data_IF_506296487394
#
_entry.id   IF_506296487394
#
_cell.length_a   1.000
_cell.length_b   1.000
_cell.length_c   1.000
_cell.angle_alpha   90.00
_cell.angle_beta   90.00
_cell.angle_gamma   90.00
#
_symmetry.space_group_name_H-M   'P 1'
#
loop_
_entity.id
_entity.type
_entity.pdbx_description
1 polymer ?
#
# COMPACT_ATOMS: atom_id res chain seq x y z
N UNK A 1 -3.89 27.95 -18.18
CA UNK A 1 -5.12 27.65 -17.84
C UNK A 1 -5.29 26.57 -17.09
N UNK A 2 -5.59 26.60 -15.68
CA UNK A 2 -4.89 25.57 -14.60
C UNK A 2 -6.59 25.15 -14.39
N UNK A 3 -6.64 24.06 -14.28
CA UNK A 3 -7.99 23.32 -13.26
C UNK A 3 -7.43 23.04 -12.30
N UNK A 4 -8.73 23.42 -11.05
CA UNK A 4 -9.22 23.66 -9.88
C UNK A 4 -8.87 21.88 -9.20
N UNK A 5 -8.02 21.38 -8.51
CA UNK A 5 -8.35 20.63 -7.79
C UNK A 5 -9.24 20.85 -6.55
N UNK A 6 -10.76 20.21 -6.49
CA UNK A 6 -11.23 20.36 -5.33
C UNK A 6 -11.32 19.40 -4.46
N UNK A 7 -10.39 19.66 -3.47
CA UNK A 7 -10.50 18.25 -2.05
C UNK A 7 -11.67 19.06 -1.59
N UNK A 8 -12.44 18.60 -0.99
CA UNK A 8 -13.70 18.48 -0.19
C UNK A 8 -12.97 17.78 0.72
N UNK A 9 -12.88 17.84 2.29
CA UNK A 9 -12.80 16.98 3.29
C UNK A 9 -13.78 17.78 4.07
N UNK A 10 -14.76 17.26 4.28
CA UNK A 10 -16.23 17.45 5.03
C UNK A 10 -15.96 16.55 6.42
N UNK A 11 -15.48 16.31 7.43
CA UNK A 11 -15.62 15.61 8.57
C UNK A 11 -16.77 15.98 9.34
N UNK A 12 -17.38 15.60 9.62
CA UNK A 12 -19.14 15.75 10.57
C UNK A 12 -18.78 15.13 11.83
N UNK A 13 -18.91 15.62 12.96
CA UNK A 13 -19.59 16.04 14.33
C UNK A 13 -19.32 14.44 15.08
N UNK A 14 -18.18 14.27 15.87
CA UNK A 14 -18.04 13.13 16.70
C UNK A 14 -18.59 13.33 18.52
N UNK A 15 -19.70 12.70 18.00
CA UNK A 15 -20.67 12.43 18.86
C UNK A 15 -20.37 10.76 19.10
N UNK A 16 -20.26 9.99 19.60
CA UNK A 16 -20.04 8.55 20.23
C UNK A 16 -19.68 8.03 19.16
N UNK A 17 -18.05 6.86 18.88
CA UNK A 17 -17.71 5.77 17.85
C UNK A 17 -16.80 5.05 19.49
N UNK A 18 -17.40 4.05 19.41
CA UNK A 18 -17.78 2.52 18.48
C UNK A 18 -19.00 2.53 18.03
N UNK A 19 -19.20 1.42 17.25
CA UNK A 19 -18.55 0.69 16.32
C UNK A 19 -18.17 2.06 15.01
N UNK A 20 -16.81 1.40 14.18
CA UNK A 20 -16.44 2.67 13.26
C UNK A 20 -17.76 2.78 12.11
N UNK A 21 -18.72 4.01 12.12
CA UNK A 21 -19.43 4.02 11.17
C UNK A 21 -19.24 3.43 9.76
N UNK A 22 -20.15 3.04 9.41
CA UNK A 22 -20.41 2.79 8.14
C UNK A 22 -20.57 3.78 6.81
N UNK A 23 -19.81 3.99 6.17
CA UNK A 23 -19.79 4.86 5.05
C UNK A 23 -20.97 4.21 3.82
N UNK A 24 -21.67 5.00 3.76
CA UNK A 24 -22.92 4.59 2.58
C UNK A 24 -22.20 4.19 1.70
N UNK A 25 -22.28 3.30 1.15
CA UNK A 25 -22.12 2.50 0.02
C UNK A 25 -23.71 1.65 -0.28
N UNK A 26 -24.45 2.40 -1.54
CA UNK A 26 -25.54 1.77 -1.96
C UNK A 26 -24.94 0.75 -2.88
N UNK A 27 -25.47 -0.96 -2.67
CA UNK A 27 -24.85 -2.13 -3.30
C UNK A 27 -23.45 -2.48 -3.12
N UNK A 28 -23.17 -3.63 -2.99
CA UNK A 28 -22.78 -5.04 -3.24
C UNK A 28 -22.77 -5.72 -1.96
N UNK A 29 -23.73 -6.87 -1.92
CA UNK A 29 -23.69 -7.65 -0.63
C UNK A 29 -22.31 -8.62 -0.37
N UNK A 30 -21.99 -8.68 -1.52
CA UNK A 30 -20.81 -9.77 -1.92
C UNK A 30 -19.52 -9.15 -1.50
N UNK A 31 -19.59 -7.83 -2.04
CA UNK A 31 -18.33 -7.10 -1.55
C UNK A 31 -18.14 -6.52 -0.26
N UNK A 32 -18.85 -6.12 0.31
CA UNK A 32 -19.56 -5.96 1.71
C UNK A 32 -18.74 -7.97 2.39
N UNK A 33 -19.06 -8.82 2.26
CA UNK A 33 -19.02 -9.72 2.92
C UNK A 33 -17.45 -10.32 2.85
N UNK A 34 -16.89 -9.53 1.83
CA UNK A 34 -15.50 -10.65 1.54
C UNK A 34 -14.60 -9.20 2.53
N UNK A 35 -15.30 -8.00 2.16
CA UNK A 35 -14.40 -6.77 3.22
C UNK A 35 -14.19 -7.35 4.48
N UNK A 36 -15.40 -7.13 5.00
CA UNK A 36 -16.45 -7.69 6.52
C UNK A 36 -15.14 -9.06 7.04
N UNK A 37 -15.21 -10.13 5.80
CA UNK A 37 -14.55 -11.07 6.18
C UNK A 37 -12.76 -11.09 6.47
N UNK A 38 -12.48 -10.03 5.42
CA UNK A 38 -11.03 -9.61 5.69
C UNK A 38 -10.49 -8.76 6.69
N UNK A 39 -11.42 -7.80 6.83
CA UNK A 39 -11.30 -7.28 8.60
C UNK A 39 -11.71 -7.71 9.72
N UNK A 40 -12.50 -8.28 9.80
CA UNK A 40 -12.95 -9.32 10.68
C UNK A 40 -12.61 -9.57 12.03
N UNK A 41 -11.48 -9.90 12.14
CA UNK A 41 -10.63 -10.54 13.18
C UNK A 41 -9.88 -9.24 13.82
N UNK A 42 -9.61 -8.22 12.77
CA UNK A 42 -8.88 -6.84 13.44
C UNK A 42 -9.97 -5.92 13.76
N UNK A 43 -11.41 -6.08 13.39
CA UNK A 43 -12.62 -4.80 13.43
C UNK A 43 -12.74 -4.60 15.16
N UNK A 44 -12.54 -3.12 14.95
CA UNK A 44 -12.86 -2.41 16.49
C UNK A 44 -11.88 -2.61 17.46
N UNK A 45 -10.65 -3.63 17.14
CA UNK A 45 -9.58 -3.08 18.15
C UNK A 45 -9.05 -2.42 18.23
N UNK A 46 -8.41 -2.08 19.49
CA UNK A 46 -7.37 -0.51 20.04
C UNK A 46 -5.67 -1.66 19.55
N UNK A 47 -5.37 -1.57 18.98
CA UNK A 47 -3.82 -1.44 19.43
C UNK A 47 -2.55 -0.86 19.91
N UNK A 48 -1.98 -0.96 20.89
CA UNK A 48 -1.12 0.15 21.16
C UNK A 48 0.36 -0.14 20.08
N UNK A 49 0.40 -1.35 19.52
CA UNK A 49 1.60 -1.75 19.00
C UNK A 49 1.28 -1.71 17.26
N UNK A 50 1.65 -2.25 16.11
CA UNK A 50 1.16 -2.40 14.81
C UNK A 50 0.66 -3.79 15.06
N UNK A 51 -0.58 -4.49 14.51
CA UNK A 51 -0.83 -5.90 14.99
C UNK A 51 -0.16 -6.52 13.95
N UNK A 52 -0.18 -7.94 13.38
CA UNK A 52 0.73 -8.76 12.69
C UNK A 52 0.06 -9.15 11.45
N UNK A 53 1.27 -8.85 10.43
CA UNK A 53 0.49 -8.83 8.52
C UNK A 53 -0.07 -10.18 8.66
N UNK A 54 -1.64 -9.78 8.02
CA UNK A 54 -1.92 -11.46 7.66
C UNK A 54 -1.79 -11.26 6.07
N UNK A 55 -1.54 -10.84 5.60
CA UNK A 55 -0.98 -10.90 3.72
C UNK A 55 0.79 -11.09 3.50
N UNK A 56 0.35 -12.48 3.50
CA UNK A 56 1.91 -13.31 3.63
C UNK A 56 1.95 -13.18 1.79
N UNK A 57 3.13 -13.11 1.50
CA UNK A 57 3.61 -12.96 0.33
C UNK A 57 3.67 -14.63 -0.32
N UNK A 58 3.12 -15.10 -1.52
CA UNK A 58 3.29 -16.39 -1.96
C UNK A 58 4.42 -16.27 -3.01
N UNK A 59 5.82 -16.86 -2.61
CA UNK A 59 6.67 -16.71 -3.66
C UNK A 59 6.38 -17.97 -4.72
N UNK A 60 5.80 -18.81 -4.77
CA UNK A 60 5.21 -19.40 -6.09
C UNK A 60 4.91 -18.18 -7.14
N UNK A 61 3.57 -17.42 -6.50
CA UNK A 61 3.11 -16.58 -7.59
C UNK A 61 4.08 -15.30 -7.93
N UNK A 62 5.29 -14.94 -7.00
CA UNK A 62 5.69 -13.85 -6.90
C UNK A 62 6.78 -14.38 -8.41
N UNK A 63 7.46 -15.54 -8.36
CA UNK A 63 7.99 -16.13 -9.24
C UNK A 63 7.27 -16.15 -10.61
N UNK A 64 5.99 -16.99 -10.77
CA UNK A 64 5.28 -16.99 -11.99
C UNK A 64 5.08 -15.39 -12.77
N UNK A 65 4.86 -14.39 -11.81
CA UNK A 65 5.11 -12.99 -11.92
C UNK A 65 5.98 -11.86 -12.30
N UNK A 66 7.00 -12.46 -12.21
CA UNK A 66 8.74 -12.14 -12.08
C UNK A 66 9.02 -12.69 -13.66
N UNK A 67 8.96 -14.30 -13.70
CA UNK A 67 8.72 -15.04 -15.36
C UNK A 67 7.94 -14.34 -16.76
N UNK A 68 7.06 -14.03 -16.27
CA UNK A 68 5.74 -13.23 -17.01
C UNK A 68 6.75 -12.14 -17.69
N UNK A 69 6.70 -11.05 -16.46
CA UNK A 69 6.92 -9.61 -16.46
C UNK A 69 8.45 -9.59 -17.56
N UNK A 70 9.18 -10.56 -17.31
CA UNK A 70 10.78 -10.99 -18.00
C UNK A 70 10.09 -11.37 -19.42
N UNK A 71 9.35 -11.92 -19.90
CA UNK A 71 9.49 -12.20 -20.90
C UNK A 71 8.53 -11.28 -22.33
N UNK A 72 9.35 -10.94 -23.13
CA UNK A 72 9.33 -9.93 -24.28
C UNK A 72 8.27 -10.20 -24.75
N UNK A 73 7.35 -11.10 -24.86
CA UNK A 73 6.06 -11.45 -25.86
C UNK A 73 4.78 -11.03 -24.69
N UNK A 74 4.85 -10.87 -23.07
CA UNK A 74 3.84 -10.49 -23.17
C UNK A 74 3.38 -9.05 -22.75
N UNK A 75 3.65 -8.48 -23.93
CA UNK A 75 3.68 -6.84 -23.86
C UNK A 75 2.24 -6.76 -23.34
N UNK A 76 1.24 -7.02 -24.55
CA UNK A 76 0.06 -6.82 -24.62
C UNK A 76 -0.74 -6.86 -22.87
N UNK A 77 -0.10 -7.94 -22.02
CA UNK A 77 -0.31 -8.11 -20.65
C UNK A 77 0.12 -6.87 -19.47
N UNK A 78 1.64 -6.96 -20.17
CA UNK A 78 2.28 -5.38 -19.60
C UNK A 78 1.55 -4.46 -19.31
N UNK A 79 1.00 -3.59 -20.63
CA UNK A 79 0.12 -2.72 -20.60
C UNK A 79 -1.24 -2.55 -19.61
N UNK A 80 -1.83 -3.65 -19.29
CA UNK A 80 -3.05 -3.49 -19.32
C UNK A 80 -3.49 -4.21 -18.18
N UNK A 81 -2.51 -5.54 -17.70
CA UNK A 81 -3.26 -5.90 -16.99
C UNK A 81 -2.08 -6.20 -15.90
N UNK A 82 -1.02 -6.19 -15.64
CA UNK A 82 0.56 -6.64 -15.13
C UNK A 82 0.66 -5.92 -14.22
N UNK A 83 0.76 -4.11 -13.80
CA UNK A 83 0.48 -3.43 -13.06
C UNK A 83 -0.94 -3.81 -11.84
N UNK A 84 -1.90 -4.55 -12.34
CA UNK A 84 -2.70 -5.03 -11.34
C UNK A 84 -2.78 -6.07 -10.88
N UNK A 85 -2.35 -7.46 -11.52
CA UNK A 85 -1.24 -8.77 -11.07
C UNK A 85 -0.40 -7.93 -10.06
N UNK A 86 0.57 -7.51 -9.75
CA UNK A 86 1.57 -6.50 -9.36
C UNK A 86 1.19 -6.36 -8.10
N UNK A 87 -0.21 -5.73 -7.98
CA UNK A 87 -0.77 -5.38 -6.80
C UNK A 87 -1.81 -6.39 -5.89
N UNK A 88 -1.66 -7.25 -6.85
CA UNK A 88 -2.57 -8.65 -6.30
C UNK A 88 -1.79 -9.41 -5.26
N UNK A 89 -0.46 -9.54 -6.64
CA UNK A 89 0.79 -10.64 -5.63
C UNK A 89 1.38 -9.67 -4.63
N UNK A 90 1.47 -8.36 -3.95
CA UNK A 90 2.09 -7.38 -3.53
C UNK A 90 1.06 -7.43 -1.68
N UNK A 91 -0.02 -7.17 -2.18
CA UNK A 91 -1.25 -5.81 -1.39
C UNK A 91 -1.84 -6.91 -0.87
N UNK A 92 -2.36 -8.29 -1.35
CA UNK A 92 -3.29 -8.94 -1.58
C UNK A 92 -4.96 -8.13 -1.16
N UNK A 93 -4.92 -8.39 -2.26
CA UNK A 93 -6.68 -7.01 -3.04
C UNK A 93 -7.82 -7.96 -3.37
N UNK A 94 -8.99 -7.31 -2.74
CA UNK A 94 -10.00 -7.95 -3.04
C UNK A 94 -10.53 -7.16 -4.52
N UNK A 95 -10.48 -7.64 -5.86
CA UNK A 95 -10.78 -7.35 -6.62
C UNK A 95 -12.31 -7.47 -6.88
N UNK A 96 -12.98 -6.27 -6.79
CA UNK A 96 -14.76 -5.97 -7.32
C UNK A 96 -15.04 -6.22 -8.68
N UNK A 97 -15.86 -6.60 -9.34
CA UNK A 97 -16.83 -6.75 -10.13
C UNK A 97 -16.83 -5.21 -10.75
N UNK A 98 -16.67 -4.23 -10.26
CA UNK A 98 -17.38 -2.59 -10.31
C UNK A 98 -15.81 -1.68 -10.41
N UNK A 99 -14.87 -2.61 -10.65
CA UNK A 99 -12.81 -1.72 -10.93
C UNK A 99 -12.60 -0.93 -9.85
N UNK A 100 -12.86 -1.37 -8.73
CA UNK A 100 -12.19 -1.00 -7.41
C UNK A 100 -12.09 -1.36 -6.81
N UNK A 101 -10.21 -1.33 -6.71
CA UNK A 101 -9.90 -2.50 -5.73
C UNK A 101 -9.80 -1.90 -3.91
N UNK A 102 -9.71 -3.06 -3.75
CA UNK A 102 -10.05 -3.01 -2.18
C UNK A 102 -8.52 -3.77 -1.30
N UNK A 103 -7.56 -3.31 -0.42
CA UNK A 103 -7.24 -3.44 0.52
C UNK A 103 -6.84 -3.15 1.73
N UNK A 104 -6.06 -3.74 2.90
CA UNK A 104 -6.49 -3.27 4.46
C UNK A 104 -5.16 -2.05 4.71
N UNK A 105 -5.48 -1.43 5.36
CA UNK A 105 -4.46 -0.10 5.57
C UNK A 105 -4.61 0.54 7.05
N UNK A 106 -3.30 0.45 8.15
CA UNK A 106 -3.35 0.49 9.21
C UNK A 106 -3.81 2.40 9.54
N UNK A 107 -4.57 3.01 10.14
CA UNK A 107 -4.66 4.25 10.23
C UNK A 107 -4.02 4.12 11.76
N UNK A 108 -3.26 5.25 12.18
CA UNK A 108 -3.26 5.47 13.72
C UNK A 108 -3.90 6.97 14.25
N UNK A 109 -4.41 7.17 15.40
CA UNK A 109 -4.92 7.72 16.30
C UNK A 109 -4.05 7.43 17.27
N UNK A 110 -4.28 9.35 18.57
CA UNK A 110 -3.40 9.53 18.87
C UNK A 110 -4.94 9.56 20.43
N UNK A 111 -4.75 8.69 21.63
CA UNK A 111 -6.19 8.64 21.98
C UNK A 111 -5.33 8.80 23.97
N UNK A 112 -6.48 9.76 24.31
CA UNK A 112 -6.32 9.52 25.99
C UNK A 112 -7.05 8.79 26.23
N UNK A 113 -6.88 7.96 28.21
CA UNK A 113 -7.38 7.23 28.97
C UNK A 113 -8.59 6.89 28.26
N UNK A 114 -9.85 8.08 28.24
CA UNK A 114 -11.01 7.71 28.14
C UNK A 114 -11.15 7.63 26.54
N UNK A 115 -10.17 7.31 25.67
CA UNK A 115 -10.58 6.99 24.43
C UNK A 115 -10.65 7.95 23.49
N UNK A 116 -10.22 9.13 23.98
CA UNK A 116 -10.93 10.68 22.98
C UNK A 116 -9.54 11.06 22.28
N UNK A 117 -9.78 11.66 21.00
CA UNK A 117 -8.26 11.92 20.48
C UNK A 117 -8.02 13.54 20.45
N UNK A 118 -6.94 14.22 21.30
CA UNK A 118 -6.98 15.50 21.22
C UNK A 118 -7.25 16.30 20.57
N UNK A 119 -8.10 17.08 21.37
CA UNK A 119 -8.76 18.20 20.65
C UNK A 119 -8.37 19.02 20.06
N UNK A 120 -8.69 19.37 18.38
CA UNK A 120 -8.39 19.92 16.87
C UNK A 120 -9.09 20.92 17.12
N UNK A 121 -8.48 22.41 17.14
CA UNK A 121 -8.69 23.85 16.74
C UNK A 121 -8.66 24.02 15.41
N UNK A 122 -9.63 24.47 14.68
CA UNK A 122 -9.51 24.96 13.40
C UNK A 122 -9.80 26.58 13.30
N UNK A 123 -8.58 27.29 13.03
CA UNK A 123 -9.18 28.69 12.98
C UNK A 123 -9.74 28.87 11.69
N UNK A 124 -10.15 30.21 11.73
CA UNK A 124 -10.90 31.10 10.80
C UNK A 124 -10.59 31.14 9.23
N UNK A 125 -9.12 30.74 9.28
CA UNK A 125 -8.26 30.50 7.59
C UNK A 125 -8.07 29.22 7.20
N UNK A 126 -9.02 28.29 8.27
CA UNK A 126 -8.34 26.81 7.83
C UNK A 126 -6.96 26.38 8.39
N UNK A 127 -6.48 27.26 9.41
CA UNK A 127 -5.09 26.78 10.52
C UNK A 127 -5.56 25.33 11.44
N UNK A 128 -5.28 24.10 11.38
CA UNK A 128 -5.39 23.84 12.23
C UNK A 128 -4.18 23.59 13.69
N UNK A 129 -5.05 23.20 15.07
CA UNK A 129 -3.72 23.02 15.98
C UNK A 129 -4.45 22.56 16.88
N UNK A 130 -3.50 21.62 17.37
CA UNK A 130 -3.33 20.39 18.34
C UNK A 130 -3.28 20.82 19.49
N UNK A 131 -4.11 20.73 20.60
CA UNK A 131 -4.08 21.31 21.58
C UNK A 131 -4.00 19.67 22.60
N UNK A 132 -2.54 19.46 22.77
CA UNK A 132 -2.63 17.86 23.84
C UNK A 132 -2.28 18.48 24.92
N UNK A 133 -3.18 19.10 25.64
CA UNK A 133 -3.42 19.23 27.10
C UNK A 133 -3.59 17.99 27.77
N UNK A 134 -2.65 16.96 27.99
CA UNK A 134 -2.97 15.73 28.44
C UNK A 134 -2.44 14.52 27.82
N UNK A 135 -1.87 13.34 28.20
CA UNK A 135 -1.32 11.74 27.73
C UNK A 135 -1.83 11.39 26.77
N UNK A 136 -1.25 11.34 25.77
CA UNK A 136 -2.30 10.64 23.99
C UNK A 136 -1.31 9.54 23.89
N UNK A 137 -1.58 8.31 24.24
CA UNK A 137 -1.36 7.11 23.53
C UNK A 137 -1.13 6.85 21.74
N UNK A 138 -0.85 6.71 21.38
CA UNK A 138 -0.77 6.18 19.77
C UNK A 138 -1.06 4.85 19.82
N UNK A 139 -2.16 4.40 19.31
CA UNK A 139 -3.24 3.61 18.70
C UNK A 139 -3.66 3.39 17.32
N UNK A 140 -3.35 2.09 17.05
CA UNK A 140 -3.67 2.12 15.56
C UNK A 140 -4.66 0.99 15.39
N UNK A 141 -5.62 1.57 13.74
CA UNK A 141 -7.02 0.86 13.64
C UNK A 141 -6.38 0.23 12.00
N UNK A 142 -7.08 -1.17 12.06
CA UNK A 142 -7.12 -1.57 10.48
C UNK A 142 -8.74 -1.60 10.21
N UNK A 143 -8.25 -0.73 8.65
CA UNK A 143 -9.45 -0.23 7.89
C UNK A 143 -9.10 -0.75 6.86
N UNK A 144 -10.37 -0.88 5.97
CA UNK A 144 -10.12 -0.92 3.71
C UNK A 144 -10.18 -0.04 3.48
N UNK A 145 -8.92 0.53 2.84
CA UNK A 145 -8.48 1.48 1.73
C UNK A 145 -9.25 1.35 0.58
N UNK A 146 -9.89 1.97 -0.41
CA UNK A 146 -9.74 1.75 -1.73
C UNK A 146 -8.58 1.61 -2.33
N UNK A 147 -8.27 1.17 -3.65
CA UNK A 147 -6.89 1.26 -4.34
C UNK A 147 -7.00 1.53 -5.96
N UNK A 148 -6.15 2.57 -6.04
CA UNK A 148 -5.47 2.81 -7.05
C UNK A 148 -4.47 1.81 -7.74
N UNK A 149 -4.14 1.12 -9.16
CA UNK A 149 -3.58 0.69 -9.96
C UNK A 149 -2.84 1.85 -10.31
N UNK A 150 -1.58 2.23 -9.82
CA UNK A 150 -0.36 2.91 -10.55
C UNK A 150 0.61 2.35 -11.35
N UNK A 151 1.01 3.11 -12.00
CA UNK A 151 2.07 2.30 -13.38
C UNK A 151 3.30 2.08 -13.08
N UNK A 152 3.36 1.12 -11.90
CA UNK A 152 4.68 0.48 -11.43
C UNK A 152 5.33 0.28 -12.21
N UNK A 153 5.17 -0.70 -13.23
CA UNK A 153 5.63 -1.22 -14.03
C UNK A 153 6.34 -0.32 -15.23
N UNK A 154 6.21 0.76 -15.56
CA UNK A 154 6.14 1.34 -17.31
C UNK A 154 6.88 2.97 -16.14
N UNK A 155 6.10 3.33 -14.78
CA UNK A 155 6.95 4.94 -14.21
C UNK A 155 8.49 4.59 -13.43
N UNK A 156 9.07 5.03 -13.53
CA UNK A 156 10.18 5.04 -12.48
C UNK A 156 9.93 5.42 -11.36
N UNK A 157 9.15 6.67 -10.82
CA UNK A 157 8.92 7.06 -9.71
C UNK A 157 7.89 6.25 -9.35
N UNK A 158 6.99 5.77 -9.86
CA UNK A 158 6.02 4.91 -9.04
C UNK A 158 7.06 3.72 -9.00
N UNK A 159 8.13 3.13 -9.33
CA UNK A 159 8.56 1.97 -9.10
C UNK A 159 9.44 2.21 -7.83
N UNK A 160 9.53 2.74 -7.74
CA UNK A 160 10.57 3.82 -6.67
C UNK A 160 9.47 4.15 -5.20
N UNK A 161 8.52 4.35 -5.47
CA UNK A 161 7.60 4.37 -4.44
C UNK A 161 7.39 3.18 -4.29
N UNK A 162 7.02 1.87 -5.37
CA UNK A 162 6.87 0.55 -4.72
C UNK A 162 7.91 -0.06 -3.85
N UNK A 163 9.02 -0.03 -4.12
CA UNK A 163 10.27 -0.12 -3.78
C UNK A 163 10.15 0.44 -1.77
N UNK A 164 10.08 1.68 -1.89
CA UNK A 164 9.59 2.05 -0.07
C UNK A 164 8.71 1.63 0.60
N UNK A 165 7.90 1.39 -0.22
CA UNK A 165 6.41 0.41 0.85
C UNK A 165 6.33 -0.85 0.61
N UNK A 166 7.52 -1.20 -0.19
CA UNK A 166 7.74 -3.17 0.21
C UNK A 166 8.46 -3.33 0.71
N UNK A 167 9.33 -2.82 0.30
CA UNK A 167 10.90 -3.15 1.00
C UNK A 167 11.61 -1.84 1.77
N UNK A 168 11.29 -1.08 2.81
CA UNK A 168 11.54 0.04 3.32
C UNK A 168 13.09 -0.07 3.96
N UNK A 169 14.00 0.82 3.48
CA UNK A 169 15.02 1.18 4.36
C UNK A 169 15.61 0.24 3.18
N UNK A 170 15.75 -0.21 1.51
CA UNK A 170 16.27 -0.93 0.61
C UNK A 170 16.80 0.40 -0.23
N UNK A 171 17.80 0.54 -0.77
CA UNK A 171 18.31 1.62 -1.89
C UNK A 171 18.32 0.53 -3.29
N UNK A 172 19.10 0.96 -3.93
CA UNK A 172 18.86 -0.06 -5.90
C UNK A 172 20.30 1.24 -6.02
N UNK A 173 21.24 0.00 -6.91
CA UNK A 173 22.21 1.00 -7.93
C UNK A 173 21.54 0.54 -9.14
N UNK A 174 21.69 1.54 -10.27
CA UNK A 174 21.45 1.24 -11.04
C UNK A 174 22.31 1.34 -12.44
N UNK A 175 22.45 0.68 -13.60
CA UNK A 175 23.64 0.42 -14.11
C UNK A 175 23.11 0.17 -15.73
N UNK A 176 23.36 0.80 -16.78
CA UNK A 176 22.97 0.68 -18.40
C UNK A 176 24.01 -0.39 -18.99
N UNK A 177 23.58 -1.62 -19.33
CA UNK A 177 24.61 -2.54 -20.57
C UNK A 177 23.57 -2.18 -22.07
N UNK A 178 24.48 -1.95 -22.54
CA UNK A 178 24.11 -1.56 -23.96
C UNK A 178 22.25 -0.93 -23.96
N UNK A 179 21.71 -2.36 -24.44
CA UNK A 179 19.99 -1.99 -24.35
C UNK A 179 19.37 -2.68 -23.69
N UNK A 180 19.98 -3.51 -22.23
CA UNK A 180 19.25 -3.46 -21.07
C UNK A 180 19.86 -2.61 -20.59
N UNK A 181 18.77 -2.10 -19.07
CA UNK A 181 18.65 -1.66 -17.85
C UNK A 181 19.05 -2.83 -16.64
N UNK A 182 20.47 -2.49 -16.37
CA UNK A 182 20.39 -3.43 -14.63
C UNK A 182 20.60 -2.87 -13.65
N UNK A 183 19.40 -3.86 -12.89
CA UNK A 183 19.50 -2.86 -11.12
C UNK A 183 19.49 -3.99 -10.05
N UNK A 184 20.26 -3.35 -9.63
CA UNK A 184 20.60 -4.35 -7.91
C UNK A 184 19.98 -3.80 -6.83
N UNK A 185 19.20 -4.41 -6.18
CA UNK A 185 19.00 -4.17 -4.30
C UNK A 185 20.45 -3.72 -3.49
N UNK A 186 20.12 -2.82 -2.58
CA UNK A 186 21.56 -3.02 -1.60
C UNK A 186 20.36 -2.15 -0.26
N UNK A 187 20.99 -2.75 0.62
CA UNK A 187 20.40 -2.29 1.64
C UNK A 187 21.47 -2.51 2.85
N UNK A 188 22.49 -1.35 3.23
CA UNK A 188 23.76 -1.43 4.26
C UNK A 188 24.72 -2.12 3.48
N UNK A 189 25.19 -3.17 4.31
CA UNK A 189 26.05 -4.19 3.40
C UNK A 189 25.56 -4.93 2.49
N UNK A 190 24.56 -5.66 2.61
CA UNK A 190 23.70 -6.22 1.89
C UNK A 190 23.73 -6.14 0.13
N UNK A 191 24.49 -6.59 -0.86
CA UNK A 191 24.41 -6.60 -2.12
C UNK A 191 23.30 -7.52 -2.59
N UNK A 192 22.34 -7.53 -3.59
CA UNK A 192 21.54 -8.22 -4.22
C UNK A 192 22.04 -9.07 -5.40
N UNK A 193 21.55 -9.50 -5.97
CA UNK A 193 22.00 -9.97 -7.79
C UNK A 193 21.45 -8.84 -8.84
N UNK A 194 22.00 -8.56 -9.77
CA UNK A 194 21.81 -7.53 -10.71
C UNK A 194 21.11 -8.81 -11.44
N UNK A 195 19.78 -8.02 -11.96
CA UNK A 195 18.49 -7.86 -12.15
C UNK A 195 18.20 -6.84 -13.88
N UNK A 196 18.21 -7.96 -15.17
CA UNK A 196 18.53 -7.19 -16.15
C UNK A 196 16.33 -7.10 -16.50
N UNK A 197 15.97 -5.39 -17.05
CA UNK A 197 14.88 -5.03 -17.74
C UNK A 197 15.08 -4.41 -19.05
N UNK A 198 14.10 -4.07 -19.79
CA UNK A 198 13.92 -2.98 -20.99
C UNK A 198 14.36 -2.25 -20.82
N UNK A 199 13.57 -1.46 -19.50
CA UNK A 199 13.78 -0.41 -18.92
C UNK A 199 14.09 -0.14 -17.28
N UNK A 200 14.66 0.77 -16.33
CA UNK A 200 14.96 1.13 -15.15
C UNK A 200 13.63 0.69 -14.41
N UNK A 201 12.17 1.54 -14.33
CA UNK A 201 11.30 0.73 -14.02
C UNK A 201 10.70 -0.60 -13.70
N UNK A 202 10.80 -1.43 -14.93
CA UNK A 202 10.75 -2.59 -15.30
C UNK A 202 11.42 -3.38 -14.19
N UNK A 203 13.18 -3.32 -14.66
CA UNK A 203 14.08 -4.33 -14.55
C UNK A 203 14.28 -3.80 -12.42
N UNK A 204 13.77 -2.38 -11.83
CA UNK A 204 13.59 -2.17 -10.58
C UNK A 204 12.26 -2.90 -9.53
N UNK A 205 11.21 -3.23 -10.91
CA UNK A 205 9.74 -4.10 -10.41
C UNK A 205 10.57 -5.73 -10.18
N UNK A 206 11.31 -6.22 -11.23
CA UNK A 206 12.14 -7.46 -11.29
C UNK A 206 12.76 -7.55 -9.56
N UNK A 207 13.42 -6.60 -9.47
CA UNK A 207 14.35 -6.80 -8.92
C UNK A 207 13.81 -7.09 -7.13
N UNK A 208 12.83 -6.27 -7.42
CA UNK A 208 11.76 -5.94 -6.26
C UNK A 208 11.09 -7.68 -5.83
N UNK A 209 10.67 -8.28 -6.93
CA UNK A 209 9.78 -9.68 -6.76
C UNK A 209 10.74 -10.95 -6.61
N UNK A 210 11.75 -10.41 -7.21
CA UNK A 210 13.32 -11.63 -6.77
C UNK A 210 13.72 -11.86 -5.81
N UNK A 211 13.90 -10.13 -4.88
CA UNK A 211 14.32 -10.40 -3.48
C UNK A 211 13.27 -11.20 -2.48
N UNK A 212 11.77 -10.45 -2.68
CA UNK A 212 10.43 -10.96 -1.92
C UNK A 212 11.07 -12.46 -2.50
N UNK A 213 10.79 -12.88 -3.48
CA UNK A 213 10.40 -14.35 -3.59
C UNK A 213 11.66 -15.39 -2.74
N UNK A 214 12.68 -14.69 -2.61
CA UNK A 214 13.83 -15.53 -1.59
C UNK A 214 13.81 -15.40 -0.19
N UNK A 215 13.40 -13.61 -0.11
CA UNK A 215 13.14 -13.75 1.50
C UNK A 215 11.81 -12.57 1.95
N UNK A 216 10.43 -13.49 1.63
CA UNK A 216 9.24 -12.69 1.65
C UNK A 216 9.04 -12.37 3.23
N UNK A 217 9.58 -12.90 4.05
CA UNK A 217 10.08 -12.20 5.58
C UNK A 217 10.53 -10.37 5.65
N UNK A 218 10.96 -10.29 5.08
CA UNK A 218 11.24 -8.77 4.67
C UNK A 218 10.92 -7.91 4.07
N UNK A 219 9.51 -8.07 3.56
CA UNK A 219 8.52 -7.60 3.12
C UNK A 219 7.89 -6.72 4.23
N UNK A 220 7.89 -5.33 3.78
CA UNK A 220 7.00 -4.32 5.41
C UNK A 220 5.92 -5.37 5.46
N UNK A 221 5.69 -5.33 6.74
CA UNK A 221 4.63 -5.94 7.75
C UNK A 221 2.93 -5.16 7.19
N UNK A 222 3.35 -4.18 6.71
CA UNK A 222 2.32 -3.49 6.57
C UNK A 222 2.61 -2.38 5.59
N UNK A 223 2.32 -3.61 4.11
CA UNK A 223 2.09 -2.74 2.48
C UNK A 223 0.82 -2.04 2.68
N UNK A 224 1.32 -0.17 2.20
CA UNK A 224 0.23 0.80 2.13
C UNK A 224 0.87 0.88 0.47
N UNK A 225 -0.27 1.33 -0.48
CA UNK A 225 -0.05 2.33 -1.83
C UNK A 225 0.10 3.64 -1.89
#
# INVERSE_FOLDING_TARGET
MSIPVRCWTLVWKLRNIGPVRAWRYRRYAGDHRAIEAMIGDYRGQRFREIPPDPRRLDPVRLRGLSERLSNPYAYRWRETQADADLVDALFHTIAPSTKTRWGLCIDTLALDDDGQSPPIVVGPRGHARIFAWGRFERHHYVTACTMSVRPFITSYDEAVRLLDKVLPGYGFALRRADRSTLVRLEKGETTGPWISGSHAALALVLAILDHLERAPHEAAPWRTI
#
